data_IF_429489773518
#
_entry.id   IF_429489773518
#
_cell.length_a   1.000
_cell.length_b   1.000
_cell.length_c   1.000
_cell.angle_alpha   90.00
_cell.angle_beta   90.00
_cell.angle_gamma   90.00
#
_symmetry.space_group_name_H-M   'P 1'
#
loop_
_entity.id
_entity.type
_entity.pdbx_description
1 polymer ?
#
# COMPACT_ATOMS: atom_id res chain seq x y z
N UNK A 1 -8.67 7.40 -14.42
CA UNK A 1 -9.59 7.68 -13.25
C UNK A 1 -8.97 7.18 -11.91
N UNK A 2 -9.25 8.00 -11.00
CA UNK A 2 -8.19 7.70 -9.66
C UNK A 2 -9.85 7.11 -8.67
N UNK A 3 -9.31 6.33 -8.19
CA UNK A 3 -10.48 5.70 -7.22
C UNK A 3 -9.83 5.89 -5.64
N UNK A 4 -9.46 6.68 -5.07
CA UNK A 4 -8.56 7.15 -3.96
C UNK A 4 -9.49 7.42 -2.69
N UNK A 5 -9.21 6.66 -1.41
CA UNK A 5 -9.37 6.45 -0.07
C UNK A 5 -8.49 7.03 1.07
N UNK A 6 -8.55 6.61 2.29
CA UNK A 6 -7.53 6.61 3.06
C UNK A 6 -7.68 5.25 4.14
N UNK A 7 -6.05 4.99 4.24
CA UNK A 7 -5.43 3.81 4.91
C UNK A 7 -5.13 4.68 6.07
N UNK A 8 -4.70 3.87 7.19
CA UNK A 8 -3.71 4.08 8.05
C UNK A 8 -2.80 3.03 8.19
N UNK A 9 -1.27 3.01 8.66
CA UNK A 9 -0.24 2.17 8.64
C UNK A 9 0.63 2.18 9.55
N UNK A 10 0.45 1.55 10.76
CA UNK A 10 1.29 1.32 12.02
C UNK A 10 0.47 1.70 13.20
N UNK A 11 1.24 1.67 14.30
CA UNK A 11 0.82 2.08 15.87
C UNK A 11 1.99 2.75 16.27
N UNK A 12 1.53 4.06 16.47
CA UNK A 12 0.16 5.37 16.75
C UNK A 12 0.10 4.66 14.92
N UNK A 13 -0.96 5.36 14.29
CA UNK A 13 -1.49 5.55 12.92
C UNK A 13 -0.62 6.48 12.19
N UNK A 14 -0.76 6.26 10.83
CA UNK A 14 -0.20 6.89 9.78
C UNK A 14 -0.83 6.65 8.93
N UNK A 15 -1.41 8.32 8.52
CA UNK A 15 -2.49 8.55 7.64
C UNK A 15 -1.99 8.47 5.67
N UNK A 16 -2.11 7.56 4.47
CA UNK A 16 -2.10 7.84 3.35
C UNK A 16 -3.64 7.57 2.97
N UNK A 17 -3.38 8.51 1.32
CA UNK A 17 -4.29 8.75 0.50
C UNK A 17 -3.88 7.52 -0.77
N UNK A 18 -4.72 6.55 -0.99
CA UNK A 18 -4.14 5.71 -1.78
C UNK A 18 -5.54 5.68 -2.52
N UNK A 19 -4.85 5.36 -3.66
CA UNK A 19 -5.13 4.63 -5.24
C UNK A 19 -5.59 3.26 -5.02
N UNK A 20 -6.88 2.73 -5.15
CA UNK A 20 -7.55 1.49 -4.90
C UNK A 20 -7.02 0.54 -6.49
N UNK A 21 -6.26 0.05 -6.52
CA UNK A 21 -6.20 -0.50 -8.33
C UNK A 21 -6.24 -1.81 -8.11
N UNK A 22 -7.25 -2.10 -8.78
CA UNK A 22 -7.60 -4.02 -9.22
C UNK A 22 -6.72 -4.73 -10.58
N UNK A 23 -5.68 -3.51 -10.94
CA UNK A 23 -4.99 -4.32 -12.40
C UNK A 23 -3.80 -4.19 -11.17
N UNK A 24 -3.59 -4.18 -10.33
CA UNK A 24 -1.91 -4.57 -9.15
C UNK A 24 -2.62 -5.70 -7.91
N UNK A 25 -1.38 -5.67 -7.43
CA UNK A 25 -1.60 -6.73 -6.37
C UNK A 25 -0.80 -6.12 -4.78
N UNK A 26 0.40 -5.35 -5.21
CA UNK A 26 1.34 -4.89 -3.94
C UNK A 26 0.38 -3.61 -3.34
N UNK A 27 0.57 -3.62 -1.94
CA UNK A 27 0.71 -2.27 -1.38
C UNK A 27 1.59 -1.77 -1.28
N UNK A 28 2.05 -0.52 -1.64
CA UNK A 28 2.97 0.62 -1.09
C UNK A 28 2.83 2.24 -0.99
N UNK A 29 3.46 2.44 -0.10
CA UNK A 29 3.69 3.98 0.68
C UNK A 29 5.01 4.30 0.40
N UNK A 30 5.14 5.64 0.26
CA UNK A 30 6.77 6.64 0.51
C UNK A 30 6.96 6.11 1.44
N UNK A 31 8.60 5.95 1.68
CA UNK A 31 9.06 5.91 3.00
C UNK A 31 9.58 7.16 3.20
N UNK A 32 9.89 7.58 4.97
CA UNK A 32 10.56 8.64 4.82
C UNK A 32 12.13 8.92 5.13
N UNK A 33 12.58 7.60 4.11
CA UNK A 33 13.89 7.74 3.65
C UNK A 33 13.56 8.50 2.20
N UNK A 34 12.74 8.55 1.49
CA UNK A 34 12.35 8.63 0.18
C UNK A 34 12.50 10.57 0.03
N UNK A 35 13.62 10.93 -0.68
CA UNK A 35 13.80 12.53 -1.13
C UNK A 35 13.06 12.94 -1.71
N UNK A 36 13.73 13.62 -3.04
CA UNK A 36 13.43 13.89 -4.28
C UNK A 36 12.09 13.60 -4.96
N UNK A 37 12.06 12.42 -5.48
CA UNK A 37 11.20 11.78 -6.29
C UNK A 37 9.63 11.94 -4.90
N UNK A 38 9.77 11.92 -4.00
CA UNK A 38 8.61 12.00 -3.17
C UNK A 38 7.94 12.70 -2.00
N UNK A 39 8.46 14.19 -3.03
CA UNK A 39 8.24 15.52 -2.25
C UNK A 39 6.62 15.70 -2.27
N UNK A 40 5.99 16.24 -1.13
CA UNK A 40 4.90 16.14 -1.41
C UNK A 40 3.52 15.63 -0.87
N UNK A 41 4.16 14.25 -0.61
CA UNK A 41 3.29 13.03 -0.23
C UNK A 41 3.71 12.78 1.25
N UNK A 42 2.60 12.06 1.42
CA UNK A 42 2.85 11.40 3.19
C UNK A 42 3.78 10.17 3.02
N UNK A 43 4.39 10.16 4.06
CA UNK A 43 5.80 9.35 4.11
C UNK A 43 5.77 8.52 5.36
N UNK A 44 5.67 7.29 5.00
CA UNK A 44 5.72 6.07 6.31
C UNK A 44 6.85 6.32 7.12
N UNK A 45 6.91 6.17 8.46
CA UNK A 45 7.98 6.24 9.06
C UNK A 45 8.09 5.08 10.17
N UNK A 46 8.95 3.55 9.60
CA UNK A 46 8.65 2.54 10.34
C UNK A 46 9.18 2.41 11.42
N UNK A 47 10.18 4.04 12.40
CA UNK A 47 10.60 3.87 13.85
C UNK A 47 9.79 4.87 14.64
N UNK A 48 8.41 5.18 14.09
CA UNK A 48 7.32 5.23 14.65
C UNK A 48 6.09 4.66 15.27
N UNK A 49 6.51 3.66 14.63
CA UNK A 49 5.48 2.07 14.70
C UNK A 49 5.89 1.82 15.63
N UNK A 50 4.99 0.85 16.88
CA UNK A 50 5.30 0.04 17.26
C UNK A 50 5.32 -1.35 16.92
N UNK A 51 4.56 -1.46 15.75
CA UNK A 51 4.01 -2.91 15.28
C UNK A 51 4.94 -3.30 13.71
N UNK A 52 5.31 -2.55 14.05
CA UNK A 52 6.69 -2.43 12.39
C UNK A 52 7.23 -4.06 13.07
N UNK A 53 7.34 -4.90 11.79
CA UNK A 53 8.37 -5.75 11.58
C UNK A 53 9.03 -5.45 10.17
N UNK A 54 10.83 -5.25 10.65
CA UNK A 54 11.29 -5.56 9.53
C UNK A 54 10.99 -6.81 8.81
N UNK A 55 11.06 -6.41 7.16
CA UNK A 55 11.28 -7.15 6.17
C UNK A 55 13.01 -6.80 5.08
N UNK A 56 12.60 -5.82 4.62
CA UNK A 56 14.23 -5.55 3.79
C UNK A 56 14.28 -6.13 3.15
N UNK A 57 13.61 -7.21 2.46
CA UNK A 57 13.28 -7.65 0.81
C UNK A 57 13.32 -6.46 -0.16
N UNK A 58 13.97 -6.51 -1.19
CA UNK A 58 13.61 -5.39 -2.29
C UNK A 58 12.50 -5.62 -3.20
N UNK A 59 11.57 -4.42 -2.76
CA UNK A 59 10.94 -4.39 -3.84
C UNK A 59 11.03 -3.18 -5.10
N UNK A 60 10.30 -3.89 -6.65
CA UNK A 60 10.25 -3.11 -7.40
C UNK A 60 9.07 -3.24 -7.99
N UNK A 61 8.42 -2.15 -8.80
CA UNK A 61 7.30 -2.36 -9.67
C UNK A 61 7.15 -0.82 -11.07
N UNK A 62 7.22 -1.58 -12.44
CA UNK A 62 6.96 -0.76 -13.82
C UNK A 62 5.65 -1.14 -13.70
N UNK A 63 4.73 0.32 -14.55
CA UNK A 63 3.21 0.07 -14.56
C UNK A 63 2.95 0.23 -15.86
N UNK A 64 2.01 -0.11 -16.95
CA UNK A 64 2.37 -0.12 -18.60
C UNK A 64 2.46 1.50 -18.92
N UNK A 65 2.00 2.36 -17.71
CA UNK A 65 2.27 3.50 -18.40
C UNK A 65 3.74 3.94 -18.33
N UNK A 66 4.57 3.62 -18.16
CA UNK A 66 6.15 3.36 -17.21
C UNK A 66 6.31 4.33 -16.27
N UNK A 67 4.71 4.26 -15.18
CA UNK A 67 5.45 4.87 -14.09
C UNK A 67 5.87 3.90 -13.38
N UNK A 68 6.76 3.81 -12.18
CA UNK A 68 7.25 3.23 -11.29
C UNK A 68 7.88 3.40 -9.97
N UNK A 69 7.72 2.46 -8.94
CA UNK A 69 8.06 2.83 -7.74
C UNK A 69 9.05 1.55 -7.14
N UNK A 70 10.13 1.61 -6.35
CA UNK A 70 10.92 0.97 -5.78
C UNK A 70 11.55 1.59 -4.38
N UNK A 71 11.82 0.34 -3.49
CA UNK A 71 12.29 0.73 -2.19
C UNK A 71 12.36 -0.72 -1.60
N UNK A 72 11.97 -1.43 -0.60
CA UNK A 72 11.87 -2.37 0.52
C UNK A 72 10.51 -3.01 0.95
N UNK A 73 10.31 -4.12 1.12
CA UNK A 73 9.26 -4.83 2.33
C UNK A 73 9.40 -4.36 3.44
N UNK A 74 8.27 -4.16 3.82
CA UNK A 74 8.00 -4.22 5.56
C UNK A 74 6.59 -4.63 5.76
N UNK A 75 6.64 -5.11 6.87
CA UNK A 75 5.35 -5.34 7.60
C UNK A 75 4.72 -4.57 9.02
N UNK A 76 3.18 -4.21 8.73
CA UNK A 76 2.66 -3.58 9.99
C UNK A 76 1.76 -3.89 9.67
N UNK A 77 0.43 -3.53 11.07
CA UNK A 77 -0.65 -3.26 10.68
C UNK A 77 -1.38 -2.07 10.23
N UNK A 78 -2.05 -2.53 8.85
CA UNK A 78 -2.81 -1.71 7.88
C UNK A 78 -4.34 -1.29 8.36
N UNK A 79 -4.74 -0.15 8.94
CA UNK A 79 -6.25 -0.12 9.17
C UNK A 79 -7.08 0.78 7.43
N UNK A 80 -8.21 -0.09 7.12
CA UNK A 80 -9.23 0.63 6.54
C UNK A 80 -10.47 0.70 7.13
N UNK A 81 -10.90 1.61 7.34
CA UNK A 81 -12.51 2.29 7.97
C UNK A 81 -12.99 1.06 8.99
N UNK A 82 -11.41 0.92 10.09
CA UNK A 82 -11.90 0.67 11.12
C UNK A 82 -11.40 -0.75 11.64
N UNK A 83 -11.06 -1.45 10.60
CA UNK A 83 -10.51 -2.94 9.76
C UNK A 83 -8.98 -2.91 10.33
N UNK A 84 -8.59 -3.57 11.10
CA UNK A 84 -6.98 -3.82 11.18
C UNK A 84 -6.60 -5.04 10.67
N UNK A 85 -5.84 -4.70 9.93
CA UNK A 85 -5.56 -6.07 9.27
C UNK A 85 -3.73 -6.07 9.57
N UNK A 86 -3.26 -7.44 10.24
CA UNK A 86 -2.45 -7.64 11.32
C UNK A 86 -1.24 -7.77 10.03
N UNK A 87 0.17 -7.67 10.42
CA UNK A 87 0.95 -8.50 9.62
C UNK A 87 1.04 -8.45 8.19
N UNK A 88 0.61 -7.15 7.26
CA UNK A 88 0.32 -6.52 6.93
C UNK A 88 1.79 -6.69 5.76
N UNK A 89 2.23 -7.57 4.55
CA UNK A 89 3.39 -6.70 3.86
C UNK A 89 2.89 -5.67 2.81
N UNK A 90 4.09 -4.67 3.03
CA UNK A 90 3.69 -3.72 1.82
C UNK A 90 5.14 -3.18 1.64
N UNK A 91 5.36 -2.36 0.44
CA UNK A 91 6.62 -1.45 0.46
C UNK A 91 6.30 -0.35 0.79
N UNK A 92 7.68 -0.29 1.49
CA UNK A 92 8.30 1.09 1.93
C UNK A 92 9.01 2.16 0.68
N UNK A 93 8.63 2.57 -0.28
CA UNK A 93 9.34 3.03 -1.19
C UNK A 93 9.90 4.17 -1.23
N UNK A 94 11.33 4.38 -1.81
CA UNK A 94 12.57 5.39 -1.57
C UNK A 94 12.70 6.00 -2.78
N UNK A 95 11.88 5.48 -4.07
CA UNK A 95 12.23 6.20 -5.09
C UNK A 95 10.73 6.06 -5.97
N UNK A 96 9.95 6.88 -6.82
CA UNK A 96 8.83 6.98 -7.75
C UNK A 96 9.09 7.91 -8.95
N UNK A 97 8.21 7.64 -10.00
CA UNK A 97 8.53 7.81 -11.09
C UNK A 97 7.24 7.97 -11.82
N UNK A 98 6.88 9.32 -12.32
CA UNK A 98 6.02 8.79 -13.47
C UNK A 98 4.54 9.03 -12.23
N UNK A 99 4.60 9.14 -10.98
CA UNK A 99 3.48 9.52 -10.31
C UNK A 99 3.35 11.12 -9.99
N UNK A 100 1.46 11.35 -10.59
CA UNK A 100 1.26 12.70 -11.20
C UNK A 100 0.15 12.57 -9.89
N UNK A 101 0.95 14.41 -9.85
CA UNK A 101 -0.09 15.38 -9.32
C UNK A 101 -0.59 15.27 -7.58
N UNK A 102 0.09 14.33 -6.87
CA UNK A 102 -0.11 14.11 -5.16
C UNK A 102 -1.43 13.78 -4.72
N UNK A 103 -2.06 13.47 -5.95
CA UNK A 103 -4.27 13.08 -5.60
C UNK A 103 -3.82 12.10 -4.75
N UNK A 104 -2.87 11.31 -4.88
CA UNK A 104 -3.17 10.32 -3.85
C UNK A 104 -1.02 9.70 -3.36
N UNK A 105 -1.16 9.23 -2.09
CA UNK A 105 0.49 8.91 -2.09
C UNK A 105 1.03 7.43 -2.11
N UNK A 106 -0.04 6.69 -2.42
CA UNK A 106 0.49 5.22 -2.97
C UNK A 106 -0.67 4.45 -3.71
N UNK A 107 -0.55 3.19 -4.00
CA UNK A 107 -1.18 2.30 -4.30
C UNK A 107 -1.24 1.13 -3.37
N UNK A 108 -2.96 0.78 -3.81
CA UNK A 108 -3.09 -0.67 -2.96
C UNK A 108 -3.72 -1.32 -4.09
N UNK A 109 -2.83 -2.74 -4.47
CA UNK A 109 -3.25 -3.86 -5.22
C UNK A 109 -4.41 -4.34 -4.37
N UNK A 110 -5.59 -4.87 -5.69
CA UNK A 110 -6.64 -5.46 -4.75
C UNK A 110 -6.53 -6.75 -6.18
N UNK A 111 -5.60 -6.93 -6.82
CA UNK A 111 -5.98 -8.06 -8.03
C UNK A 111 -5.29 -9.17 -7.37
N UNK A 112 -5.03 -10.24 -8.04
CA UNK A 112 -4.43 -11.92 -7.18
C UNK A 112 -2.99 -12.04 -7.25
N UNK A 113 -2.73 -12.50 -5.70
CA UNK A 113 -1.40 -12.65 -5.27
C UNK A 113 -0.66 -13.36 -6.53
N UNK A 114 -0.65 -13.72 -7.45
CA UNK A 114 0.19 -14.01 -8.29
C UNK A 114 0.71 -12.56 -9.05
N UNK A 115 0.26 -11.68 -8.90
CA UNK A 115 0.84 -10.20 -9.78
C UNK A 115 1.78 -9.64 -8.16
N UNK A 116 1.83 -10.19 -7.08
CA UNK A 116 2.56 -9.59 -5.93
C UNK A 116 3.81 -9.30 -6.96
N UNK A 117 4.41 -8.38 -6.59
CA UNK A 117 6.17 -8.30 -6.79
C UNK A 117 6.97 -9.70 -5.65
N UNK A 118 6.69 -10.26 -4.24
CA UNK A 118 7.13 -10.40 -3.29
C UNK A 118 6.78 -11.85 -3.22
N UNK A 119 5.83 -12.48 -3.57
CA UNK A 119 4.48 -13.36 -3.20
C UNK A 119 3.41 -13.07 -1.96
N UNK A 120 3.60 -12.54 -1.23
CA UNK A 120 3.08 -12.05 -0.12
C UNK A 120 1.61 -11.71 -0.68
N UNK A 121 0.73 -12.01 -0.08
CA UNK A 121 -1.00 -12.08 0.02
C UNK A 121 -1.24 -10.57 -0.20
N UNK A 122 -1.74 -9.64 -1.05
CA UNK A 122 -2.40 -8.89 -1.00
C UNK A 122 -3.44 -8.68 0.50
N UNK A 123 -3.87 -7.21 0.25
CA UNK A 123 -4.34 -6.95 1.65
C UNK A 123 -5.65 -7.28 2.22
N UNK A 124 -6.36 -7.36 0.72
CA UNK A 124 -8.21 -7.80 0.76
C UNK A 124 -7.78 -9.59 0.83
N UNK A 125 -6.72 -10.36 0.95
CA UNK A 125 -6.65 -11.83 1.28
C UNK A 125 -6.21 -11.77 2.78
N UNK A 126 -5.63 -10.99 3.24
CA UNK A 126 -5.34 -10.98 4.43
C UNK A 126 -6.18 -10.72 5.22
N UNK A 127 -7.44 -9.50 5.00
CA UNK A 127 -8.60 -9.61 5.11
C UNK A 127 -9.99 -10.64 5.57
N UNK A 128 -9.99 -11.58 4.45
CA UNK A 128 -10.29 -12.65 4.59
C UNK A 128 -9.59 -13.88 5.56
N UNK A 129 -8.31 -14.54 5.30
CA UNK A 129 -7.60 -14.77 6.37
C UNK A 129 -7.40 -14.83 7.56
N UNK A 130 -8.17 -13.30 7.78
CA UNK A 130 -8.27 -13.15 9.30
C UNK A 130 -9.18 -13.03 10.06
N UNK A 131 -10.54 -13.35 9.41
CA UNK A 131 -11.73 -13.30 9.91
C UNK A 131 -12.15 -12.14 9.68
N UNK A 132 -11.81 -10.84 9.00
CA UNK A 132 -12.36 -9.35 9.64
C UNK A 132 -13.68 -8.87 8.66
N UNK A 133 -13.97 -10.25 7.26
CA UNK A 133 -14.53 -9.33 6.53
C UNK A 133 -15.44 -10.76 6.18
N UNK A 134 -16.97 -11.05 6.17
CA UNK A 134 -18.25 -11.68 6.00
C UNK A 134 -17.65 -12.44 4.87
N UNK A 135 -17.39 -11.65 3.97
CA UNK A 135 -17.70 -12.72 3.12
C UNK A 135 -16.39 -12.18 2.03
N UNK A 136 -15.48 -12.77 0.55
CA UNK A 136 -14.69 -12.91 0.09
C UNK A 136 -14.79 -11.96 -1.35
N UNK A 137 -15.64 -10.76 -1.33
CA UNK A 137 -15.95 -10.09 -2.04
C UNK A 137 -16.20 -8.40 -1.65
N UNK A 138 -15.66 -7.90 -2.76
CA UNK A 138 -15.53 -6.40 -2.64
C UNK A 138 -16.24 -5.65 -4.19
N UNK A 139 -16.26 -4.31 -3.78
CA UNK A 139 -17.51 -3.55 -4.88
C UNK A 139 -17.35 -2.15 -5.24
N UNK A 140 -17.03 -1.77 -6.19
CA UNK A 140 -16.52 -0.45 -6.02
C UNK A 140 -18.18 0.43 -7.09
N UNK A 141 -18.54 1.64 -6.38
CA UNK A 141 -19.59 2.16 -6.94
C UNK A 141 -18.84 3.81 -7.11
N UNK A 142 -18.71 4.10 -8.52
CA UNK A 142 -18.01 5.13 -9.14
C UNK A 142 -19.09 6.16 -9.32
N UNK A 143 -19.06 6.98 -9.06
CA UNK A 143 -20.55 8.46 -9.22
C UNK A 143 -19.29 9.24 -10.13
N UNK A 144 -20.20 9.44 -11.26
CA UNK A 144 -19.70 10.03 -12.59
C UNK A 144 -19.49 11.67 -12.37
#
# INVERSE_FOLDING_TARGET
MYFIGTISIGTPAQNFRINFDTGSSDLWVPSSSCHSSCNGFNKYTSTQSTTYVANGRRFSIIYGDGSSANGSFSIDTVTINGIAVHNQTFAECTFLRGMSNNINDGILGLAYPNLTTGGENPLFYNMWSQGLIPEAIFSFYLNP
#
